data_IF_228032261676
#
_entry.id   IF_228032261676
#
_cell.length_a   1.000
_cell.length_b   1.000
_cell.length_c   1.000
_cell.angle_alpha   90.00
_cell.angle_beta   90.00
_cell.angle_gamma   90.00
#
_symmetry.space_group_name_H-M   'P 1'
#
loop_
_entity.id
_entity.type
_entity.pdbx_description
1 polymer ?
#
# COMPACT_ATOMS: atom_id res chain seq x y z
N UNK A 1 -22.04 15.67 5.04
CA UNK A 1 -20.85 15.62 4.05
C UNK A 1 -19.51 14.50 3.95
N UNK A 2 -20.35 13.37 4.96
CA UNK A 2 -19.38 12.26 5.13
C UNK A 2 -19.18 11.56 3.90
N UNK A 3 -20.31 11.43 2.66
CA UNK A 3 -20.35 10.96 1.52
C UNK A 3 -19.13 11.27 0.48
N UNK A 4 -19.19 13.03 0.71
CA UNK A 4 -17.94 12.91 -0.23
C UNK A 4 -16.29 12.73 -0.24
N UNK A 5 -16.57 12.84 1.25
CA UNK A 5 -15.45 11.75 2.08
C UNK A 5 -14.61 10.88 1.35
N UNK A 6 -15.98 10.11 1.57
CA UNK A 6 -15.99 8.24 1.16
C UNK A 6 -15.45 8.14 -0.49
N UNK A 7 -16.19 8.76 -1.42
CA UNK A 7 -16.15 8.97 -2.65
C UNK A 7 -14.66 9.43 -3.31
N UNK A 8 -13.89 10.44 -2.16
CA UNK A 8 -12.49 11.08 -2.45
C UNK A 8 -11.66 9.66 -2.02
N UNK A 9 -11.89 8.60 -0.81
CA UNK A 9 -11.01 8.12 -0.03
C UNK A 9 -11.07 6.90 -1.01
N UNK A 10 -12.27 6.43 -1.70
CA UNK A 10 -12.13 5.72 -2.71
C UNK A 10 -11.35 5.73 -4.25
N UNK A 11 -11.54 6.88 -4.62
CA UNK A 11 -10.84 7.51 -5.56
C UNK A 11 -9.26 7.22 -5.56
N UNK A 12 -8.68 7.71 -4.33
CA UNK A 12 -7.42 7.36 -3.86
C UNK A 12 -7.11 6.07 -3.80
N UNK A 13 -7.79 5.50 -2.86
CA UNK A 13 -7.62 3.84 -3.34
C UNK A 13 -7.08 3.25 -4.67
N UNK A 14 -8.22 3.44 -5.14
CA UNK A 14 -7.97 3.25 -6.65
C UNK A 14 -7.07 3.65 -7.44
N UNK A 15 -6.55 4.90 -7.37
CA UNK A 15 -5.32 5.65 -7.88
C UNK A 15 -4.08 4.60 -7.25
N UNK A 16 -4.43 4.50 -6.21
CA UNK A 16 -3.53 3.30 -5.49
C UNK A 16 -3.19 1.99 -5.71
N UNK A 17 -4.03 1.53 -6.19
CA UNK A 17 -4.06 -0.07 -6.72
C UNK A 17 -3.66 0.16 -8.24
N UNK A 18 -4.12 1.06 -8.69
CA UNK A 18 -3.56 1.44 -10.55
C UNK A 18 -2.14 1.32 -10.32
N UNK A 19 -1.56 2.55 -9.81
CA UNK A 19 -0.09 2.53 -9.27
C UNK A 19 0.92 1.43 -8.91
N UNK A 20 0.54 0.48 -7.91
CA UNK A 20 0.94 -0.31 -7.18
C UNK A 20 0.88 -1.58 -8.58
N UNK A 21 -0.11 -2.04 -8.92
CA UNK A 21 -0.44 -3.04 -10.03
C UNK A 21 0.13 -2.57 -11.26
N UNK A 22 0.43 -1.72 -11.44
CA UNK A 22 1.71 -1.50 -12.70
C UNK A 22 2.97 -1.41 -12.61
N UNK A 23 3.19 -1.17 -11.56
CA UNK A 23 4.80 -1.03 -10.93
C UNK A 23 5.09 -3.08 -10.74
N UNK A 24 4.03 -3.43 -10.10
CA UNK A 24 4.02 -5.24 -10.13
C UNK A 24 3.95 -5.85 -10.73
N UNK A 25 3.41 -5.63 -12.11
CA UNK A 25 3.08 -6.18 -13.53
C UNK A 25 4.19 -6.27 -14.21
N UNK A 26 5.07 -4.85 -14.24
CA UNK A 26 6.83 -4.64 -14.77
C UNK A 26 7.46 -5.74 -14.32
N UNK A 27 7.63 -5.92 -12.97
CA UNK A 27 8.65 -6.72 -12.09
C UNK A 27 8.20 -8.37 -12.44
N UNK A 28 6.60 -8.74 -12.45
CA UNK A 28 6.39 -9.68 -13.27
C UNK A 28 6.95 -10.07 -14.50
N UNK A 29 6.53 -9.09 -15.46
CA UNK A 29 7.16 -9.33 -16.66
C UNK A 29 9.15 -9.95 -17.14
N UNK A 30 9.74 -8.71 -16.00
CA UNK A 30 11.02 -8.73 -16.08
C UNK A 30 11.41 -10.08 -15.25
N UNK A 31 10.93 -10.81 -14.53
CA UNK A 31 11.43 -11.77 -13.82
C UNK A 31 10.83 -12.95 -14.77
N UNK A 32 9.14 -12.95 -15.87
CA UNK A 32 9.31 -13.73 -16.44
C UNK A 32 10.08 -14.19 -17.78
N UNK A 33 10.41 -12.87 -18.09
CA UNK A 33 11.37 -12.66 -18.89
C UNK A 33 12.50 -13.39 -18.77
N UNK A 34 13.29 -13.47 -17.50
CA UNK A 34 14.17 -13.81 -17.35
C UNK A 34 14.66 -15.57 -16.92
N UNK A 35 13.32 -16.08 -15.76
CA UNK A 35 13.50 -17.58 -16.00
C UNK A 35 12.37 -18.44 -16.17
N UNK A 36 12.00 -17.50 -17.40
CA UNK A 36 10.53 -18.79 -17.93
C UNK A 36 9.72 -18.98 -17.60
N UNK A 37 9.90 -18.47 -15.64
CA UNK A 37 8.42 -19.99 -15.25
C UNK A 37 8.19 -18.73 -13.56
N UNK A 38 7.08 -18.28 -13.38
CA UNK A 38 6.53 -17.69 -11.97
C UNK A 38 7.03 -18.25 -10.79
N UNK A 39 6.69 -19.54 -10.38
CA UNK A 39 7.21 -20.26 -9.18
C UNK A 39 8.66 -20.21 -8.89
N UNK A 40 9.41 -19.61 -9.50
CA UNK A 40 10.81 -20.19 -9.00
C UNK A 40 11.34 -19.44 -7.48
N UNK A 41 11.27 -19.82 -6.85
CA UNK A 41 11.40 -19.19 -5.39
C UNK A 41 12.86 -19.86 -4.99
N UNK A 42 14.10 -20.40 -5.31
CA UNK A 42 15.69 -20.99 -4.86
C UNK A 42 15.97 -20.62 -6.19
N UNK A 43 17.74 -20.10 -5.84
CA UNK A 43 18.58 -19.95 -6.42
C UNK A 43 18.38 -18.45 -7.46
N UNK A 44 17.65 -17.40 -6.93
CA UNK A 44 16.99 -16.63 -7.82
C UNK A 44 18.41 -15.34 -7.44
N UNK A 45 18.83 -14.79 -9.01
CA UNK A 45 19.80 -13.27 -8.94
C UNK A 45 18.65 -12.36 -8.51
N UNK A 46 17.54 -11.99 -9.28
CA UNK A 46 16.08 -11.52 -8.78
C UNK A 46 15.41 -11.86 -7.87
N UNK A 47 14.95 -11.70 -6.61
CA UNK A 47 13.75 -11.63 -5.83
C UNK A 47 12.50 -11.89 -6.53
N UNK A 48 11.74 -13.18 -6.24
CA UNK A 48 10.26 -13.55 -7.06
C UNK A 48 9.60 -12.31 -5.98
N UNK A 49 8.94 -11.27 -7.44
CA UNK A 49 7.47 -10.34 -6.78
C UNK A 49 6.97 -11.31 -5.84
N UNK A 50 6.35 -12.24 -5.80
CA UNK A 50 5.04 -12.43 -5.18
C UNK A 50 5.85 -12.57 -3.07
N UNK A 51 7.19 -12.84 -3.19
CA UNK A 51 7.86 -12.68 -1.81
C UNK A 51 7.65 -11.06 -1.74
N UNK A 52 8.02 -10.31 -2.50
CA UNK A 52 8.26 -9.01 -2.40
C UNK A 52 7.20 -8.00 -1.37
N UNK A 53 7.97 -7.50 -0.27
CA UNK A 53 7.13 -6.15 0.77
C UNK A 53 6.06 -5.49 -0.69
N UNK A 54 6.31 -4.70 -1.81
CA UNK A 54 5.19 -4.72 -2.90
C UNK A 54 3.89 -5.35 -3.06
N UNK A 55 4.40 -6.24 -3.17
CA UNK A 55 3.39 -7.48 -3.46
C UNK A 55 1.93 -7.33 -2.27
N UNK A 56 2.89 -7.60 -1.21
CA UNK A 56 1.66 -7.15 0.25
C UNK A 56 0.93 -5.72 0.05
N UNK A 57 1.68 -4.61 -0.11
CA UNK A 57 1.22 -3.77 -0.31
C UNK A 57 0.28 -3.71 -1.26
N UNK A 58 0.42 -4.27 -2.29
CA UNK A 58 -0.77 -4.20 -3.51
C UNK A 58 -1.35 -4.75 -3.16
N UNK A 59 -1.81 -6.00 -2.19
CA UNK A 59 -2.67 -6.76 -1.68
C UNK A 59 -3.67 -6.04 -0.58
N UNK A 60 -2.69 -5.28 0.43
CA UNK A 60 -3.92 -4.26 1.04
C UNK A 60 -4.20 -3.27 0.08
N UNK A 61 -3.89 -2.84 -0.41
CA UNK A 61 -4.74 -1.58 -1.50
C UNK A 61 -5.87 -2.12 -2.03
N UNK A 62 -5.99 -3.31 -2.31
CA UNK A 62 -7.53 -4.00 -2.85
C UNK A 62 -8.29 -4.23 -1.86
N UNK A 63 -7.31 -4.84 -0.68
CA UNK A 63 -8.51 -4.77 0.52
C UNK A 63 -9.25 -4.09 0.88
N UNK A 64 -8.14 -2.75 0.82
CA UNK A 64 -8.88 -1.65 1.52
C UNK A 64 -10.15 -1.16 0.41
N UNK A 65 -9.49 -0.70 -0.74
CA UNK A 65 -10.52 -0.53 -1.56
C UNK A 65 -12.35 -1.45 -1.18
N UNK A 66 -11.92 -2.77 -1.67
CA UNK A 66 -12.84 -3.35 -1.69
C UNK A 66 -14.02 -3.49 -0.33
N UNK A 67 -13.12 -3.37 1.19
CA UNK A 67 -13.67 -2.48 1.94
C UNK A 67 -13.99 -0.82 1.97
N UNK A 68 -13.72 -0.01 1.59
CA UNK A 68 -14.24 1.47 1.09
C UNK A 68 -15.63 1.39 0.48
N UNK A 69 -15.59 -0.05 -0.71
CA UNK A 69 -16.33 -0.08 -1.75
C UNK A 69 -17.71 -0.27 -0.63
N UNK A 70 -17.65 -1.61 -0.10
CA UNK A 70 -19.04 -1.84 0.77
C UNK A 70 -18.96 -0.98 2.10
N UNK A 71 -18.51 0.46 2.52
CA UNK A 71 -19.00 1.42 2.86
C UNK A 71 -19.79 2.17 2.38
N UNK A 72 -19.14 2.20 0.79
CA UNK A 72 -20.32 3.25 0.43
C UNK A 72 -21.86 2.86 0.37
N UNK A 73 -22.00 1.25 0.57
CA UNK A 73 -23.06 1.04 0.01
C UNK A 73 -23.58 0.62 1.59
N UNK A 74 -22.95 0.44 2.74
CA UNK A 74 -23.50 0.52 4.33
C UNK A 74 -22.47 1.03 4.74
N UNK A 75 -22.95 2.37 5.25
CA UNK A 75 -22.65 3.27 5.74
C UNK A 75 -22.71 3.16 7.70
N UNK A 76 -21.63 2.46 8.19
CA UNK A 76 -21.16 2.21 10.03
C UNK A 76 -20.04 3.14 10.36
N UNK A 77 -20.28 3.12 11.53
CA UNK A 77 -19.46 4.35 12.16
C UNK A 77 -18.16 2.96 12.67
N UNK A 78 -18.69 1.56 12.68
CA UNK A 78 -18.01 1.02 13.31
C UNK A 78 -17.02 0.19 11.96
N UNK A 79 -17.44 0.05 10.28
CA UNK A 79 -16.54 -0.54 9.51
C UNK A 79 -15.44 0.69 9.51
N UNK A 80 -15.95 2.19 9.07
CA UNK A 80 -15.11 3.06 9.08
C UNK A 80 -14.15 3.14 9.77
N UNK A 81 -14.19 3.06 11.17
CA UNK A 81 -13.12 3.09 11.90
C UNK A 81 -11.82 1.43 12.10
N UNK A 82 -12.52 0.59 11.71
CA UNK A 82 -11.58 -0.48 11.37
C UNK A 82 -10.93 -0.68 9.79
N UNK A 83 -10.94 0.00 9.12
CA UNK A 83 -10.84 0.37 7.58
C UNK A 83 -9.69 1.68 7.61
N UNK A 84 -10.05 2.36 9.24
CA UNK A 84 -9.08 3.71 9.40
C UNK A 84 -8.11 3.44 9.76
N UNK A 85 -8.08 1.86 10.70
CA UNK A 85 -7.34 0.98 11.80
C UNK A 85 -5.90 0.28 10.85
N UNK A 86 -6.76 -0.66 9.64
CA UNK A 86 -6.18 -1.37 8.67
C UNK A 86 -5.35 -0.41 7.95
N UNK A 87 -5.58 1.04 7.43
CA UNK A 87 -5.09 1.53 6.72
C UNK A 87 -4.04 2.42 7.61
N UNK A 88 -3.56 2.46 9.10
CA UNK A 88 -2.57 3.04 9.60
C UNK A 88 -1.80 1.60 9.68
N UNK A 89 -2.36 0.57 10.55
CA UNK A 89 -1.26 -0.79 10.06
C UNK A 89 -0.69 -0.46 8.49
N UNK A 90 -1.12 -0.69 7.16
CA UNK A 90 -0.52 -0.21 5.75
C UNK A 90 0.35 0.82 5.85
N UNK A 91 0.37 2.15 6.57
CA UNK A 91 1.13 3.40 6.37
C UNK A 91 2.35 2.80 7.36
N UNK A 92 2.18 1.99 8.85
CA UNK A 92 3.47 1.98 9.20
C UNK A 92 3.83 0.79 8.40
N UNK A 93 3.39 -0.22 7.84
CA UNK A 93 3.92 -0.77 7.05
C UNK A 93 5.01 -0.46 6.03
N UNK A 94 4.76 0.26 5.28
CA UNK A 94 5.01 0.83 4.26
C UNK A 94 6.04 1.84 4.57
N UNK A 95 6.04 2.62 5.83
CA UNK A 95 6.94 3.50 6.06
C UNK A 95 8.51 2.28 6.63
N UNK A 96 8.02 1.43 7.29
CA UNK A 96 9.33 0.46 7.85
C UNK A 96 9.73 -0.07 6.38
N UNK A 97 9.14 -0.58 5.67
CA UNK A 97 9.84 -1.20 4.07
C UNK A 97 10.77 0.10 3.22
N UNK A 98 10.07 1.30 3.08
CA UNK A 98 11.05 2.59 3.29
C UNK A 98 12.13 2.79 3.57
N UNK A 99 12.09 2.83 5.24
CA UNK A 99 12.92 3.03 6.33
C UNK A 99 13.96 2.20 5.98
N UNK A 100 13.80 0.56 5.59
CA UNK A 100 14.72 -0.46 5.58
C UNK A 100 15.29 -0.19 4.11
N UNK A 101 14.84 0.69 3.11
CA UNK A 101 15.24 0.75 1.91
C UNK A 101 16.52 1.90 1.88
N UNK A 102 16.05 2.83 2.93
CA UNK A 102 16.69 3.79 3.11
C UNK A 102 18.10 3.52 3.69
N UNK A 103 17.94 2.45 4.76
CA UNK A 103 19.01 2.09 5.32
C UNK A 103 20.56 0.98 4.53
N UNK A 104 19.74 0.54 3.76
CA UNK A 104 20.34 -0.69 2.93
C UNK A 104 20.98 0.67 1.77
N UNK A 105 20.63 1.35 1.30
CA UNK A 105 20.88 3.08 0.31
C UNK A 105 22.12 3.54 0.67
N UNK A 106 21.87 3.85 1.91
CA UNK A 106 23.50 4.33 2.58
C UNK A 106 24.11 3.59 3.52
N UNK A 107 23.71 2.13 2.95
CA UNK A 107 25.23 1.03 3.64
C UNK A 107 24.78 1.03 5.43
N UNK A 108 23.94 1.80 5.76
CA UNK A 108 24.16 1.78 7.34
C UNK A 108 24.03 0.36 7.56
N UNK A 109 23.46 -0.74 6.72
CA UNK A 109 22.93 -2.00 6.98
C UNK A 109 23.88 -3.08 5.88
N UNK A 110 24.47 -3.63 6.48
CA UNK A 110 24.86 -4.74 4.63
C UNK A 110 24.04 -6.30 4.52
N UNK A 111 22.82 -5.92 3.71
CA UNK A 111 21.80 -6.65 3.66
C UNK A 111 22.96 -8.18 3.24
N UNK A 112 22.74 -9.43 3.96
CA UNK A 112 22.83 -10.69 4.04
C UNK A 112 23.42 -11.75 2.51
N UNK A 113 22.18 -11.49 1.87
CA UNK A 113 21.84 -11.72 0.47
C UNK A 113 21.03 -11.71 0.04
N UNK A 114 20.97 -11.37 -1.33
CA UNK A 114 19.46 -10.62 -2.30
C UNK A 114 18.73 -9.95 -1.40
N UNK A 115 18.58 -8.48 -2.11
CA UNK A 115 17.47 -7.64 -1.39
C UNK A 115 16.35 -7.73 -1.14
N UNK A 116 15.69 -7.78 -0.16
CA UNK A 116 14.05 -7.77 0.29
C UNK A 116 13.57 -6.23 0.01
N UNK A 117 14.44 -5.64 -0.82
CA UNK A 117 13.80 -4.26 -1.52
C UNK A 117 13.71 -4.36 -3.05
N UNK A 118 12.78 -3.36 -3.87
CA UNK A 118 12.19 -3.46 -4.84
C UNK A 118 13.07 -3.04 -5.64
N UNK A 119 13.85 -2.25 -5.45
CA UNK A 119 15.10 -1.84 -6.59
C UNK A 119 16.33 -1.15 -5.86
N UNK A 120 17.04 -2.57 -5.99
CA UNK A 120 18.50 -1.97 -5.74
C UNK A 120 19.72 -0.78 -6.43
N UNK A 121 19.73 0.28 -5.76
CA UNK A 121 20.76 0.79 -6.18
C UNK A 121 20.05 2.12 -7.18
N UNK A 122 18.27 2.72 -7.07
CA UNK A 122 18.18 3.90 -7.39
C UNK A 122 17.88 4.58 -5.61
N UNK A 123 17.69 5.97 -5.87
CA UNK A 123 17.73 6.70 -5.17
C UNK A 123 15.85 6.86 -4.58
N UNK A 124 16.11 6.52 -3.02
CA UNK A 124 14.73 6.29 -2.53
C UNK A 124 13.93 7.29 -2.46
N UNK A 125 14.14 8.23 -3.24
CA UNK A 125 12.84 9.45 -3.52
C UNK A 125 12.03 8.97 -4.55
N UNK A 126 12.82 8.24 -5.44
CA UNK A 126 12.19 7.44 -7.10
C UNK A 126 11.76 6.56 -6.89
N UNK A 127 11.57 5.64 -5.48
CA UNK A 127 11.30 4.17 -5.17
C UNK A 127 9.46 4.32 -5.40
N UNK A 128 8.83 3.03 -6.68
CA UNK A 128 7.90 2.96 -6.45
C UNK A 128 7.30 2.88 -4.92
N UNK A 129 8.38 2.64 -3.61
CA UNK A 129 7.77 2.20 -2.37
C UNK A 129 7.31 3.54 -1.46
N UNK A 130 7.97 4.19 -2.00
CA UNK A 130 7.93 5.78 -1.42
C UNK A 130 6.17 6.83 -1.95
N UNK A 131 5.82 6.14 -3.37
CA UNK A 131 4.88 6.51 -3.97
C UNK A 131 3.29 5.61 -3.14
N UNK A 132 3.61 4.54 -3.37
CA UNK A 132 2.60 3.73 -2.54
C UNK A 132 2.42 4.48 -1.03
N UNK A 133 3.54 4.63 -0.14
CA UNK A 133 3.68 4.78 1.24
C UNK A 133 2.85 6.71 1.27
N UNK A 134 3.17 7.55 0.43
CA UNK A 134 2.02 8.49 -0.17
C UNK A 134 0.86 8.23 -0.25
N UNK A 135 -0.09 7.62 -1.09
CA UNK A 135 -1.09 6.96 -1.14
C UNK A 135 -1.51 6.33 0.05
N UNK A 136 -0.80 5.21 0.61
CA UNK A 136 -1.55 4.92 2.12
C UNK A 136 -1.53 6.35 2.87
N UNK A 137 -0.63 7.30 3.41
CA UNK A 137 -1.43 8.32 4.15
C UNK A 137 -2.25 9.20 3.71
N UNK A 138 -2.11 9.39 2.44
CA UNK A 138 -3.05 10.28 1.45
C UNK A 138 -4.54 9.49 2.40
N UNK A 139 -4.48 8.16 1.63
CA UNK A 139 -6.21 7.43 1.84
C UNK A 139 -6.36 7.53 3.88
N UNK A 140 -5.57 7.41 4.60
CA UNK A 140 -5.39 7.01 5.91
C UNK A 140 -5.51 8.99 6.69
N UNK A 141 -5.27 9.76 6.08
CA UNK A 141 -5.70 10.89 6.10
C UNK A 141 -7.37 11.66 5.81
N UNK A 142 -7.63 10.69 4.81
CA UNK A 142 -9.26 11.22 4.16
C UNK A 142 -10.01 10.01 5.17
N UNK A 143 -9.29 9.27 5.69
CA UNK A 143 -10.21 8.23 6.58
C UNK A 143 -10.56 8.84 7.27
N UNK A 144 -9.23 9.40 8.30
CA UNK A 144 -9.56 10.10 9.61
C UNK A 144 -10.38 11.04 9.63
N UNK A 145 -10.57 11.82 8.68
CA UNK A 145 -11.31 13.02 8.46
C UNK A 145 -12.82 12.54 8.22
N UNK A 146 -13.13 11.58 7.41
CA UNK A 146 -14.19 10.87 7.17
C UNK A 146 -14.78 10.36 8.59
N UNK A 147 -14.28 9.91 9.14
CA UNK A 147 -14.40 9.03 10.23
C UNK A 147 -15.22 10.32 11.98
N UNK A 148 -14.73 11.60 11.38
CA UNK A 148 -14.94 12.33 12.18
C UNK A 148 -16.63 12.82 11.87
N UNK A 149 -16.50 13.17 10.23
CA UNK A 149 -17.44 13.87 10.12
C UNK A 149 -18.87 12.72 10.83
N UNK A 150 -18.68 11.19 10.27
CA UNK A 150 -19.44 10.36 10.45
C UNK A 150 -19.85 10.56 12.19
N UNK A 151 -19.00 10.84 13.12
CA UNK A 151 -19.10 10.74 14.51
C UNK A 151 -20.11 11.76 14.89
N UNK A 152 -19.66 13.45 14.24
CA UNK A 152 -20.53 14.44 14.61
C UNK A 152 -22.26 13.97 13.96
N UNK A 153 -22.09 13.55 12.57
CA UNK A 153 -24.01 13.52 12.20
C UNK A 153 -24.41 12.00 13.09
N UNK A 154 -23.61 11.52 14.14
CA UNK A 154 -24.18 10.79 14.80
C UNK A 154 -24.76 11.11 16.34
N UNK A 155 -23.77 12.31 16.76
CA UNK A 155 -24.41 12.89 18.05
C UNK A 155 -25.51 13.84 17.81
N UNK A 156 -25.91 14.30 16.68
CA UNK A 156 -26.38 15.67 16.14
C UNK A 156 -28.39 14.95 16.18
N UNK A 157 -28.05 13.75 15.73
CA UNK A 157 -29.17 13.01 15.61
C UNK A 157 -29.69 12.09 17.27
N UNK A 158 -29.15 12.65 18.33
CA UNK A 158 -29.23 11.87 19.64
C UNK A 158 -29.73 12.98 20.81
#
# INVERSE_FOLDING_TARGET
>A
MARKLLYLQTLILVGGIAFSWATLVNQFITFYNTYGTLFRVKDCTIPNPVTTACFYGALAFVFAFFWSFLLLLRTTLKSQKYLRNFLLFGVVFALSVLTYEFLVYYRVIVPPVQGIGCSPGVFPLKTPCLRGALFFIASFITAFFATRELKKEKTEHK
#
